data_IF_184555932870
#
_entry.id   IF_184555932870
#
_cell.length_a   1.000
_cell.length_b   1.000
_cell.length_c   1.000
_cell.angle_alpha   90.00
_cell.angle_beta   90.00
_cell.angle_gamma   90.00
#
_symmetry.space_group_name_H-M   'P 1'
#
loop_
_entity.id
_entity.type
_entity.pdbx_description
1 polymer ?
#
# COMPACT_ATOMS: atom_id res chain seq x y z
N UNK A 1 17.86 5.21 -67.85
CA UNK A 1 19.01 5.55 -66.78
C UNK A 1 17.90 6.40 -65.62
N UNK A 2 18.44 5.59 -64.58
CA UNK A 2 17.79 5.95 -63.31
C UNK A 2 18.10 6.83 -62.14
N UNK A 3 17.55 7.79 -61.85
CA UNK A 3 17.68 8.82 -60.86
C UNK A 3 17.93 8.02 -59.55
N UNK A 4 18.61 8.00 -58.88
CA UNK A 4 18.78 8.11 -57.52
C UNK A 4 18.22 8.99 -56.33
N UNK A 5 16.82 8.83 -56.39
CA UNK A 5 16.65 9.47 -54.67
C UNK A 5 17.33 9.46 -53.50
N UNK A 6 18.41 9.72 -53.21
CA UNK A 6 18.97 9.85 -51.61
C UNK A 6 18.60 10.74 -51.06
N UNK A 7 17.23 10.27 -50.26
CA UNK A 7 17.09 11.08 -49.56
C UNK A 7 17.73 10.89 -48.11
N UNK A 8 18.83 12.52 -48.21
CA UNK A 8 19.86 12.36 -46.71
C UNK A 8 18.42 12.76 -46.02
N UNK A 9 17.87 12.14 -44.95
CA UNK A 9 17.33 12.71 -44.02
C UNK A 9 18.32 13.45 -42.90
N UNK A 10 18.76 14.96 -42.74
CA UNK A 10 19.64 15.54 -42.59
C UNK A 10 19.38 15.43 -40.68
N UNK A 11 20.29 15.14 -39.91
CA UNK A 11 19.95 14.46 -38.83
C UNK A 11 19.86 15.84 -37.80
N UNK A 12 19.27 16.59 -37.76
CA UNK A 12 18.97 17.91 -37.10
C UNK A 12 19.39 17.93 -35.78
N UNK A 13 20.90 18.10 -35.62
CA UNK A 13 21.56 18.24 -34.32
C UNK A 13 20.55 19.14 -32.83
N UNK A 14 19.46 20.18 -34.00
CA UNK A 14 18.78 20.64 -33.14
C UNK A 14 17.98 20.18 -32.28
N UNK A 15 17.39 19.45 -33.02
CA UNK A 15 15.69 17.87 -32.51
C UNK A 15 16.22 17.23 -31.91
N UNK A 16 17.54 16.75 -31.58
CA UNK A 16 18.46 15.72 -30.69
C UNK A 16 18.78 16.39 -29.38
N UNK A 17 19.22 17.39 -29.42
CA UNK A 17 19.51 18.44 -28.26
C UNK A 17 18.25 18.28 -27.44
N UNK A 18 17.00 19.42 -28.35
CA UNK A 18 15.73 19.40 -27.67
C UNK A 18 15.20 18.31 -27.00
N UNK A 19 15.41 17.37 -27.74
CA UNK A 19 15.25 15.86 -27.39
C UNK A 19 15.52 15.31 -25.84
N UNK A 20 16.79 15.59 -26.08
CA UNK A 20 18.14 15.12 -25.09
C UNK A 20 17.55 16.15 -23.56
N UNK A 21 17.36 17.39 -24.19
CA UNK A 21 16.65 18.13 -22.69
C UNK A 21 15.71 17.96 -22.80
N UNK A 22 14.91 17.84 -22.72
CA UNK A 22 13.60 17.04 -22.77
C UNK A 22 13.74 16.07 -21.72
N UNK A 23 14.19 14.93 -22.31
CA UNK A 23 14.56 13.82 -21.60
C UNK A 23 15.10 13.71 -20.17
N UNK A 24 15.61 14.69 -20.01
CA UNK A 24 16.68 14.99 -19.05
C UNK A 24 15.94 15.60 -18.14
N UNK A 25 15.40 16.47 -18.16
CA UNK A 25 13.40 17.38 -17.21
C UNK A 25 12.70 16.28 -17.47
N UNK A 26 12.57 15.61 -18.08
CA UNK A 26 11.47 14.28 -17.62
C UNK A 26 11.99 13.62 -16.05
N UNK A 27 13.42 13.11 -16.66
CA UNK A 27 14.18 12.20 -15.30
C UNK A 27 14.87 12.75 -14.38
N UNK A 28 14.94 14.53 -14.01
CA UNK A 28 14.94 14.77 -13.08
C UNK A 28 13.41 15.50 -12.09
N UNK A 29 12.19 14.54 -12.72
CA UNK A 29 10.71 14.92 -11.90
C UNK A 29 11.43 14.48 -10.59
N UNK A 30 11.47 14.71 -9.34
CA UNK A 30 11.42 14.08 -8.28
C UNK A 30 10.20 12.90 -8.16
N UNK A 31 10.88 11.73 -7.61
CA UNK A 31 9.85 10.84 -7.44
C UNK A 31 9.18 10.97 -6.16
N UNK A 32 7.96 11.24 -5.88
CA UNK A 32 7.11 11.43 -5.15
C UNK A 32 7.59 10.33 -3.72
N UNK A 33 7.19 10.64 -2.34
CA UNK A 33 7.62 10.21 -1.45
C UNK A 33 5.79 9.53 -0.95
N UNK A 34 5.89 8.41 -1.14
CA UNK A 34 4.59 7.52 -0.81
C UNK A 34 4.94 7.34 0.77
N UNK A 35 4.02 8.31 1.31
CA UNK A 35 4.17 7.83 2.88
C UNK A 35 3.49 6.56 3.13
N UNK A 36 3.99 5.19 2.75
CA UNK A 36 3.19 4.03 3.50
C UNK A 36 3.07 4.08 4.59
N UNK A 37 1.98 4.83 5.60
CA UNK A 37 1.73 4.45 6.50
C UNK A 37 2.06 3.51 7.25
N UNK A 38 3.28 3.00 7.86
CA UNK A 38 2.79 1.59 8.74
C UNK A 38 2.30 1.81 10.22
N UNK A 39 1.12 1.03 9.91
CA UNK A 39 0.62 0.48 11.27
C UNK A 39 0.70 -0.92 11.96
N UNK A 40 0.70 -1.16 13.08
CA UNK A 40 0.73 -2.15 13.74
C UNK A 40 -0.57 -2.41 14.37
N UNK A 41 -1.02 -3.92 14.45
CA UNK A 41 -2.02 -4.49 15.57
C UNK A 41 -1.46 -5.72 16.49
N UNK A 42 -1.88 -5.02 18.04
CA UNK A 42 -1.24 -6.37 18.40
C UNK A 42 -2.13 -7.43 18.97
N UNK A 43 -2.11 -8.54 18.89
CA UNK A 43 -3.61 -9.54 19.29
C UNK A 43 -2.92 -10.66 20.21
N UNK A 44 -3.97 -10.53 21.43
CA UNK A 44 -3.64 -11.67 22.11
C UNK A 44 -5.33 -12.42 22.77
N UNK A 45 -5.06 -13.60 23.61
CA UNK A 45 -6.33 -14.06 24.15
C UNK A 45 -6.19 -14.28 25.32
N UNK A 46 -7.20 -13.62 25.86
CA UNK A 46 -7.94 -13.94 27.51
C UNK A 46 -8.85 -14.04 27.85
N UNK A 47 -9.30 -15.46 28.18
CA UNK A 47 -10.21 -16.47 28.44
C UNK A 47 -10.80 -16.98 27.08
N UNK A 48 -12.41 -16.60 26.69
CA UNK A 48 -12.64 -17.01 25.53
C UNK A 48 -12.66 -15.83 24.68
N UNK A 49 -11.91 -14.61 24.49
CA UNK A 49 -11.58 -13.35 23.73
C UNK A 49 -10.18 -13.14 23.29
N UNK A 50 -10.43 -12.66 21.81
CA UNK A 50 -9.58 -12.39 21.57
C UNK A 50 -9.57 -10.75 21.33
N UNK A 51 -8.19 -10.00 22.04
CA UNK A 51 -8.38 -9.05 22.43
C UNK A 51 -7.16 -8.14 21.27
N UNK A 52 -7.53 -7.16 20.46
CA UNK A 52 -6.79 -6.12 19.59
C UNK A 52 -6.32 -4.93 19.87
N UNK A 53 -5.22 -4.38 19.33
CA UNK A 53 -4.81 -2.92 20.00
C UNK A 53 -4.11 -2.46 18.57
N UNK A 54 -4.66 -1.55 17.85
CA UNK A 54 -4.12 -1.23 16.75
C UNK A 54 -3.49 0.28 16.94
N UNK A 55 -2.51 0.76 16.54
CA UNK A 55 -1.49 1.60 16.74
C UNK A 55 -0.88 2.23 15.77
N UNK A 56 -0.53 3.34 15.28
CA UNK A 56 0.69 4.20 14.63
C UNK A 56 2.29 4.05 15.18
N UNK A 57 2.89 4.12 14.63
CA UNK A 57 4.72 3.85 15.06
C UNK A 57 4.65 5.09 16.47
N UNK A 58 3.87 6.31 15.88
CA UNK A 58 4.37 7.19 17.09
C UNK A 58 3.42 7.11 18.33
N UNK A 59 2.72 5.68 18.34
CA UNK A 59 1.93 5.18 19.56
C UNK A 59 0.25 5.65 19.32
N UNK A 60 -0.30 6.77 18.53
CA UNK A 60 -1.13 7.08 18.32
C UNK A 60 -2.20 5.65 18.07
N UNK A 61 -3.36 5.61 18.71
CA UNK A 61 -4.23 4.68 18.81
C UNK A 61 -4.98 5.08 17.30
N UNK A 62 -4.97 3.87 16.23
CA UNK A 62 -6.06 3.68 14.97
C UNK A 62 -7.58 3.73 15.07
N UNK A 63 -8.56 4.85 15.03
CA UNK A 63 -9.43 4.92 15.09
C UNK A 63 -10.48 4.60 13.75
N UNK A 64 -11.26 4.02 14.05
CA UNK A 64 -12.36 3.52 13.11
C UNK A 64 -12.04 2.73 11.60
N UNK A 65 -10.49 2.16 12.05
CA UNK A 65 -9.55 1.06 11.43
C UNK A 65 -10.14 -0.28 11.19
N UNK A 66 -10.16 -0.92 9.78
CA UNK A 66 -11.04 -1.95 9.86
C UNK A 66 -9.79 -2.87 10.27
N UNK A 67 -10.40 -4.09 10.43
CA UNK A 67 -10.32 -5.57 10.96
C UNK A 67 -10.81 -6.29 10.48
N UNK A 68 -10.13 -7.26 9.65
CA UNK A 68 -10.69 -8.69 8.85
C UNK A 68 -10.30 -9.73 9.61
N UNK A 69 -10.85 -10.81 10.09
CA UNK A 69 -10.44 -12.04 11.10
C UNK A 69 -10.87 -13.21 10.15
N UNK A 70 -9.63 -13.96 9.70
CA UNK A 70 -9.75 -15.05 8.93
C UNK A 70 -9.25 -16.59 9.44
N UNK A 71 -10.07 -17.49 9.16
CA UNK A 71 -9.58 -18.96 9.90
C UNK A 71 -8.72 -19.38 8.57
N UNK A 72 -7.61 -20.28 9.23
CA UNK A 72 -6.42 -21.21 8.69
C UNK A 72 -6.81 -21.67 6.97
N UNK A 73 -8.18 -21.68 6.51
CA UNK A 73 -8.51 -22.01 5.19
C UNK A 73 -8.62 -20.59 4.00
N UNK A 74 -8.55 -19.37 5.07
CA UNK A 74 -8.53 -18.36 4.19
C UNK A 74 -9.92 -17.40 4.21
N UNK A 75 -10.77 -17.87 4.67
CA UNK A 75 -12.05 -17.90 4.73
C UNK A 75 -12.31 -16.45 5.32
N UNK A 76 -12.90 -15.73 5.57
CA UNK A 76 -13.45 -14.19 6.22
C UNK A 76 -14.25 -14.59 7.48
N UNK A 77 -14.04 -14.77 8.34
CA UNK A 77 -14.88 -14.75 9.39
C UNK A 77 -15.88 -13.80 9.22
N UNK A 78 -15.55 -12.79 10.30
CA UNK A 78 -15.43 -11.52 10.63
C UNK A 78 -15.07 -10.15 10.02
N UNK A 79 -15.31 -9.26 10.75
CA UNK A 79 -14.94 -7.99 9.85
C UNK A 79 -15.52 -6.14 10.88
N UNK A 80 -15.07 -5.71 11.48
CA UNK A 80 -15.16 -4.92 12.70
C UNK A 80 -14.33 -3.47 12.48
N UNK A 81 -14.72 -2.53 13.49
CA UNK A 81 -14.01 -1.41 13.40
C UNK A 81 -13.41 -1.50 14.98
N UNK A 82 -12.07 -1.12 14.55
CA UNK A 82 -11.47 0.08 15.86
C UNK A 82 -11.99 0.76 16.56
N UNK A 83 -12.13 0.78 18.00
CA UNK A 83 -12.87 2.06 18.72
C UNK A 83 -12.03 2.97 18.30
N UNK A 84 -12.32 4.12 19.81
CA UNK A 84 -11.44 5.19 20.37
C UNK A 84 -10.30 4.81 20.92
N UNK A 85 -9.87 3.66 21.21
CA UNK A 85 -8.49 3.12 22.00
C UNK A 85 -8.16 2.44 20.85
N UNK A 86 -8.66 2.16 19.91
CA UNK A 86 -7.88 1.29 18.78
C UNK A 86 -7.94 -0.23 18.79
N UNK A 87 -9.17 -0.68 19.17
CA UNK A 87 -9.68 -1.82 20.19
C UNK A 87 -10.43 -2.36 19.05
N UNK A 88 -10.23 -3.43 18.79
CA UNK A 88 -11.79 -4.49 18.41
C UNK A 88 -11.65 -5.60 18.49
N UNK A 89 -11.90 -6.31 19.83
CA UNK A 89 -12.43 -7.12 21.05
C UNK A 89 -13.25 -8.26 20.30
N UNK A 90 -13.00 -9.66 20.17
CA UNK A 90 -14.46 -10.58 19.58
C UNK A 90 -14.11 -12.18 20.26
N UNK A 91 -15.36 -12.76 20.04
CA UNK A 91 -15.58 -13.76 20.33
C UNK A 91 -15.29 -14.61 18.88
N UNK A 92 -13.71 -15.56 18.76
CA UNK A 92 -13.88 -16.36 17.60
C UNK A 92 -15.23 -17.61 17.60
N UNK A 93 -15.93 -17.72 16.61
CA UNK A 93 -16.72 -19.01 16.33
C UNK A 93 -16.09 -20.44 17.13
N UNK A 94 -15.16 -20.59 16.29
CA UNK A 94 -14.18 -21.45 16.50
C UNK A 94 -13.10 -21.37 16.79
N UNK A 95 -12.59 -22.47 17.74
CA UNK A 95 -11.13 -22.83 17.98
C UNK A 95 -10.44 -23.06 16.54
N UNK A 96 -9.42 -21.98 15.92
CA UNK A 96 -8.84 -21.90 14.65
C UNK A 96 -7.41 -21.17 14.63
N UNK A 97 -6.40 -21.49 13.69
CA UNK A 97 -5.62 -20.19 13.48
C UNK A 97 -6.46 -19.42 12.79
N UNK A 98 -5.89 -17.93 13.42
CA UNK A 98 -6.65 -16.93 13.30
C UNK A 98 -5.44 -15.98 12.56
N UNK A 99 -5.56 -15.15 10.77
CA UNK A 99 -4.91 -14.24 10.68
C UNK A 99 -6.09 -12.63 10.67
N UNK A 100 -5.53 -12.00 11.40
CA UNK A 100 -6.24 -10.75 11.92
C UNK A 100 -5.33 -9.74 11.11
N UNK A 101 -5.95 -9.32 10.03
CA UNK A 101 -5.75 -7.68 8.80
C UNK A 101 -6.36 -6.58 9.36
N UNK A 102 -5.32 -5.60 9.79
CA UNK A 102 -5.58 -4.42 10.20
C UNK A 102 -5.82 -3.38 8.69
N UNK A 103 -6.44 -2.72 7.99
CA UNK A 103 -6.75 -1.72 6.91
C UNK A 103 -6.86 -0.53 8.06
N UNK A 104 -5.98 0.14 7.64
CA UNK A 104 -5.65 1.66 8.30
C UNK A 104 -5.25 2.80 7.67
N UNK A 105 -4.91 3.92 7.71
CA UNK A 105 -4.21 5.10 7.15
C UNK A 105 -4.06 6.15 7.89
#
# INVERSE_FOLDING_TARGET
>A
MRKDNSVKGTFDCHKLLIGLAFLTLLLLMPASVVFAHKVNIFAYVEGDTVHTESYFPDGTKVKDGIVEVYESQGNKLLEGKTDEKGEFNFKPAKKDDLEIVLIAS
#
